data_IF_255346947604
#
_entry.id   IF_255346947604
#
_cell.length_a   1.000
_cell.length_b   1.000
_cell.length_c   1.000
_cell.angle_alpha   90.00
_cell.angle_beta   90.00
_cell.angle_gamma   90.00
#
_symmetry.space_group_name_H-M   'P 1'
#
loop_
_entity.id
_entity.type
_entity.pdbx_description
1 polymer ?
#
# COMPACT_ATOMS: atom_id res chain seq x y z
N UNK A 1 -4.80 0.36 20.94
CA UNK A 1 -3.71 0.40 20.36
C UNK A 1 -3.20 -0.40 20.09
N UNK A 2 -2.64 -0.42 18.44
CA UNK A 2 -1.67 -1.68 18.56
C UNK A 2 -0.69 -1.65 17.78
N UNK A 3 0.85 -1.84 18.69
CA UNK A 3 1.60 -1.27 18.15
C UNK A 3 2.72 -2.94 17.74
N UNK A 4 2.54 -3.03 16.50
CA UNK A 4 4.04 -4.01 15.71
C UNK A 4 4.30 -3.16 14.95
N UNK A 5 5.13 -3.58 14.01
CA UNK A 5 6.39 -3.01 13.60
C UNK A 5 5.46 -3.27 11.90
N UNK A 6 4.71 -1.88 11.68
CA UNK A 6 3.97 -1.62 10.60
C UNK A 6 4.98 -1.90 9.68
N UNK A 7 4.74 -3.33 8.93
CA UNK A 7 4.99 -3.35 7.44
C UNK A 7 3.81 -2.95 6.55
N UNK A 8 3.33 -1.84 6.30
CA UNK A 8 1.90 -1.43 6.03
C UNK A 8 2.96 -0.33 4.44
N UNK A 9 3.08 -1.33 3.74
CA UNK A 9 3.73 -0.85 2.60
C UNK A 9 3.03 0.50 1.53
N UNK A 10 1.57 -0.01 2.21
CA UNK A 10 0.58 1.09 1.25
C UNK A 10 0.28 2.39 2.81
N UNK A 11 0.66 2.48 3.22
CA UNK A 11 0.33 3.22 4.44
C UNK A 11 1.80 4.29 4.93
N UNK A 12 1.57 5.47 4.71
CA UNK A 12 2.34 6.08 5.77
C UNK A 12 2.27 6.25 7.56
N UNK A 13 3.42 7.05 7.59
CA UNK A 13 3.82 6.63 9.39
C UNK A 13 2.59 6.83 10.40
N UNK A 14 1.77 7.87 10.18
CA UNK A 14 0.09 8.08 10.15
C UNK A 14 -0.87 6.73 10.21
N UNK A 15 -0.29 5.80 9.67
CA UNK A 15 -1.29 4.95 9.51
C UNK A 15 -2.32 4.82 8.39
N UNK A 16 -1.85 6.40 7.69
CA UNK A 16 -2.78 6.61 6.73
C UNK A 16 -2.20 5.95 5.17
N UNK A 17 -3.60 6.24 3.94
CA UNK A 17 -3.09 5.95 3.11
C UNK A 17 -1.70 6.76 2.27
N UNK A 18 -0.62 6.28 1.60
CA UNK A 18 0.31 7.22 1.15
C UNK A 18 -0.09 7.94 -0.75
N UNK A 19 -0.42 9.32 -0.30
CA UNK A 19 -1.10 9.33 -1.27
C UNK A 19 -0.02 9.27 -2.72
N UNK A 20 0.78 9.02 -2.87
CA UNK A 20 1.64 9.12 -4.25
C UNK A 20 1.38 7.54 -4.94
N UNK A 21 0.78 6.76 -4.12
CA UNK A 21 0.20 4.96 -4.45
C UNK A 21 -0.89 5.11 -5.24
N UNK A 22 -2.02 6.11 -4.90
CA UNK A 22 -3.03 6.33 -5.35
C UNK A 22 -3.82 7.33 -6.15
N UNK A 23 -4.50 7.25 -7.28
CA UNK A 23 -4.76 8.36 -7.99
C UNK A 23 -5.88 9.76 -6.89
N UNK A 24 -6.24 10.40 -7.90
CA UNK A 24 -6.91 11.71 -7.26
C UNK A 24 -7.98 11.46 -6.13
N UNK A 25 -9.01 9.90 -6.40
CA UNK A 25 -9.92 9.39 -5.57
C UNK A 25 -9.76 8.95 -4.66
N UNK A 26 -8.02 8.65 -4.27
CA UNK A 26 -7.96 7.96 -2.87
C UNK A 26 -7.89 6.50 -2.97
N UNK A 27 -8.96 6.03 -4.24
CA UNK A 27 -9.51 4.31 -4.31
C UNK A 27 -8.38 3.57 -5.70
N UNK A 28 -8.41 4.19 -6.63
CA UNK A 28 -7.39 3.60 -7.65
C UNK A 28 -5.76 3.38 -7.65
N UNK A 29 -5.35 2.60 -8.06
CA UNK A 29 -3.91 2.20 -7.63
C UNK A 29 -3.63 3.28 -9.15
N UNK A 30 -2.35 3.75 -8.48
CA UNK A 30 -1.15 4.77 -9.50
C UNK A 30 -0.23 3.36 -10.61
N UNK A 31 0.48 3.91 -11.34
CA UNK A 31 1.01 2.26 -11.36
C UNK A 31 2.22 2.00 -10.97
N UNK A 32 3.02 3.20 -9.54
CA UNK A 32 3.80 2.80 -8.70
C UNK A 32 2.92 1.62 -7.61
N UNK A 33 1.45 2.40 -7.58
CA UNK A 33 0.83 1.60 -6.35
C UNK A 33 0.44 -0.25 -7.10
N UNK A 34 0.17 -0.27 -8.00
CA UNK A 34 0.24 -1.46 -8.31
C UNK A 34 1.04 -2.34 -8.36
N UNK A 35 2.60 -1.85 -9.10
CA UNK A 35 3.64 -2.49 -9.23
C UNK A 35 3.94 -2.84 -7.57
N UNK A 36 3.68 -2.35 -6.97
CA UNK A 36 4.12 -2.33 -5.38
C UNK A 36 3.09 -3.96 -4.66
N UNK A 37 1.84 -3.48 -4.93
CA UNK A 37 1.07 -4.34 -4.40
C UNK A 37 1.16 -5.62 -5.46
N UNK A 38 1.63 -5.91 -6.87
CA UNK A 38 1.91 -7.06 -6.96
C UNK A 38 2.94 -8.08 -6.27
N UNK A 39 4.38 -7.11 -6.68
CA UNK A 39 4.88 -7.68 -5.39
C UNK A 39 4.89 -8.37 -4.46
N UNK A 40 4.05 -7.41 -2.97
CA UNK A 40 3.18 -8.16 -2.19
C UNK A 40 2.36 -9.15 -2.50
N UNK A 41 1.39 -9.38 -3.51
CA UNK A 41 0.83 -10.53 -3.70
C UNK A 41 1.45 -11.79 -4.09
N UNK A 42 2.36 -11.58 -5.18
CA UNK A 42 3.22 -12.43 -5.76
C UNK A 42 3.64 -13.77 -4.59
N UNK A 43 4.38 -13.59 -3.17
CA UNK A 43 4.15 -14.77 -2.52
C UNK A 43 3.07 -15.91 -2.15
N UNK A 44 1.92 -14.53 -2.07
CA UNK A 44 0.01 -15.74 -1.74
C UNK A 44 -0.73 -16.39 -2.71
N UNK A 45 -0.32 -15.77 -4.12
CA UNK A 45 -1.05 -15.62 -5.10
C UNK A 45 -0.16 -17.12 -6.18
N UNK A 46 -1.01 -18.50 -6.39
CA UNK A 46 -0.39 -19.11 -7.02
C UNK A 46 -1.12 -18.58 -8.41
#
# INVERSE_FOLDING_TARGET
>A
MIQGPFITPMLGPAGQPRPQLFQADSLHLTRAGYLLWRSLLAPVVR
#
